data_IF_559839433900
#
_entry.id   IF_559839433900
#
_cell.length_a   1.000
_cell.length_b   1.000
_cell.length_c   1.000
_cell.angle_alpha   90.00
_cell.angle_beta   90.00
_cell.angle_gamma   90.00
#
_symmetry.space_group_name_H-M   'P 1'
#
loop_
_entity.id
_entity.type
_entity.pdbx_description
1 polymer ?
#
# COMPACT_ATOMS: atom_id res chain seq x y z
N UNK A 1 10.94 12.08 -0.44
CA UNK A 1 9.78 11.73 -1.43
C UNK A 1 8.08 11.64 -0.87
N UNK A 2 7.53 11.65 -1.03
CA UNK A 2 5.80 11.90 -0.64
C UNK A 2 5.12 10.85 -0.82
N UNK A 3 4.81 10.41 -0.07
CA UNK A 3 3.39 9.14 -0.21
C UNK A 3 2.40 9.20 -1.02
N UNK A 4 2.12 10.27 -0.91
CA UNK A 4 1.00 11.29 -2.16
C UNK A 4 1.63 10.85 -3.73
N UNK A 5 2.76 11.16 -3.66
CA UNK A 5 3.65 11.04 -5.16
C UNK A 5 3.49 9.66 -5.57
N UNK A 6 3.21 8.83 -4.85
CA UNK A 6 2.93 7.26 -5.31
C UNK A 6 1.54 7.28 -5.84
N UNK A 7 0.40 7.95 -5.66
CA UNK A 7 -0.87 7.98 -5.63
C UNK A 7 -0.75 7.35 -7.29
N UNK A 8 -1.70 6.39 -7.67
CA UNK A 8 -1.90 5.95 -9.15
C UNK A 8 -0.58 5.20 -9.64
N UNK A 9 0.52 5.00 -8.89
CA UNK A 9 1.74 3.93 -9.66
C UNK A 9 1.20 2.82 -8.44
N UNK A 10 1.87 1.70 -9.40
CA UNK A 10 1.88 0.47 -8.77
C UNK A 10 3.20 0.35 -7.81
N UNK A 11 2.73 0.13 -6.29
CA UNK A 11 3.46 -0.14 -5.44
C UNK A 11 3.57 -1.60 -4.87
N UNK A 12 4.70 -1.46 -3.89
CA UNK A 12 4.58 -2.71 -2.86
C UNK A 12 4.34 -1.96 -1.35
N UNK A 13 3.54 -2.91 -0.87
CA UNK A 13 3.22 -2.05 0.38
C UNK A 13 3.24 -3.23 1.63
N UNK A 14 4.34 -3.29 2.89
CA UNK A 14 4.34 -3.92 3.83
C UNK A 14 3.50 -3.68 4.80
N UNK A 15 2.42 -4.62 5.82
CA UNK A 15 1.29 -4.34 6.14
C UNK A 15 1.61 -5.42 7.46
N UNK A 16 1.78 -4.80 8.51
CA UNK A 16 1.73 -5.48 10.19
C UNK A 16 0.52 -5.90 10.11
N UNK A 17 0.13 -7.27 10.73
CA UNK A 17 -1.28 -7.35 11.20
C UNK A 17 -1.03 -8.47 12.29
N UNK A 18 -0.54 -7.50 13.48
CA UNK A 18 -0.29 -7.97 14.58
C UNK A 18 1.22 -8.89 14.82
N UNK A 19 0.92 -10.20 15.36
CA UNK A 19 2.33 -10.80 14.82
C UNK A 19 3.04 -11.23 13.54
N UNK A 20 2.42 -10.69 12.54
CA UNK A 20 2.83 -11.62 11.04
C UNK A 20 2.78 -9.83 10.22
N UNK A 21 3.53 -9.94 9.18
CA UNK A 21 3.92 -8.45 8.56
C UNK A 21 3.96 -9.49 7.28
N UNK A 22 2.58 -9.01 5.94
CA UNK A 22 2.14 -9.38 5.05
C UNK A 22 2.90 -8.35 4.02
N UNK A 23 3.17 -8.98 2.90
CA UNK A 23 2.92 -7.98 1.51
C UNK A 23 2.02 -7.96 0.87
N UNK A 24 1.88 -6.65 0.25
CA UNK A 24 0.57 -6.41 -0.78
C UNK A 24 1.06 -5.52 -2.05
N UNK A 25 0.67 -6.12 -3.41
CA UNK A 25 0.86 -5.43 -4.60
C UNK A 25 -0.20 -5.07 -5.02
N UNK A 26 -0.30 -3.96 -5.47
CA UNK A 26 -1.04 -3.18 -6.38
C UNK A 26 -1.04 -1.71 -7.06
N UNK A 27 -2.35 -0.80 -7.13
CA UNK A 27 -1.92 0.21 -7.72
C UNK A 27 -2.48 0.87 -6.50
N UNK A 28 -1.05 1.93 -5.80
CA UNK A 28 -1.53 2.96 -4.61
C UNK A 28 -2.99 3.72 -5.45
N UNK A 29 -4.14 3.83 -4.60
CA UNK A 29 -5.22 4.75 -4.98
C UNK A 29 -5.80 6.17 -4.00
N UNK A 30 -5.17 5.60 -2.84
CA UNK A 30 -5.07 6.73 -1.83
C UNK A 30 -4.14 6.21 -0.33
N UNK A 31 -3.22 7.26 -0.05
CA UNK A 31 -2.59 7.04 0.84
C UNK A 31 -2.98 8.17 2.57
N UNK A 32 -3.94 8.61 2.52
CA UNK A 32 -4.43 9.02 3.72
C UNK A 32 -4.39 8.00 5.02
N UNK A 33 -5.26 8.46 5.66
CA UNK A 33 -5.43 7.54 6.87
C UNK A 33 -5.56 5.65 7.18
N UNK A 34 -6.05 5.81 5.99
CA UNK A 34 -6.78 4.75 5.06
C UNK A 34 -5.88 4.37 4.09
N UNK A 35 -4.79 3.50 3.58
CA UNK A 35 -4.15 3.09 2.47
C UNK A 35 -5.14 2.41 1.99
N UNK A 36 -5.63 3.01 0.42
CA UNK A 36 -6.03 1.66 -0.55
C UNK A 36 -5.02 1.56 -1.89
N UNK A 37 -5.21 0.44 -1.84
CA UNK A 37 -4.62 -0.34 -2.93
C UNK A 37 -5.46 -0.95 -3.90
N UNK A 38 -5.34 -1.26 -5.46
CA UNK A 38 -6.18 -1.80 -6.22
C UNK A 38 -5.32 -3.02 -6.82
N UNK A 39 -5.57 -4.30 -6.37
CA UNK A 39 -5.17 -5.42 -7.13
C UNK A 39 -6.01 -6.17 -8.21
N UNK A 40 -5.24 -7.17 -8.57
CA UNK A 40 -5.95 -7.76 -9.28
C UNK A 40 -7.05 -8.71 -8.98
N UNK A 41 -7.08 -8.88 -7.17
CA UNK A 41 -8.72 -9.44 -7.27
C UNK A 41 -9.92 -8.15 -6.30
N UNK A 42 -9.27 -6.81 -6.46
CA UNK A 42 -10.54 -5.57 -5.94
C UNK A 42 -9.57 -5.10 -5.27
N UNK A 43 -9.93 -3.99 -4.45
CA UNK A 43 -9.45 -3.02 -3.40
C UNK A 43 -8.91 -3.67 -2.11
N UNK A 44 -8.20 -3.60 -1.65
CA UNK A 44 -7.77 -3.69 -0.30
C UNK A 44 -7.59 -2.63 0.00
N UNK A 45 -7.94 -1.93 1.39
CA UNK A 45 -7.51 -0.82 2.53
C UNK A 45 -7.01 -1.73 4.22
N UNK A 46 -5.70 -0.37 4.22
CA UNK A 46 -5.06 -0.43 5.39
C UNK A 46 -5.16 0.39 6.06
N UNK A 47 -5.07 0.07 7.33
CA UNK A 47 -4.98 1.48 8.15
C UNK A 47 -3.52 1.90 8.22
N UNK A 48 -2.78 3.16 7.99
CA UNK A 48 -1.96 3.63 7.88
C UNK A 48 -0.53 3.18 8.74
N UNK A 49 -1.55 2.99 10.04
CA UNK A 49 -0.86 2.86 11.23
C UNK A 49 -0.17 0.99 11.34
N UNK A 50 -0.92 0.45 10.23
CA UNK A 50 -0.04 -0.90 10.03
C UNK A 50 0.66 -0.90 8.70
N UNK A 51 1.22 0.06 8.31
CA UNK A 51 1.72 0.14 6.86
C UNK A 51 3.17 0.40 7.67
N UNK A 52 3.87 -0.69 7.36
CA UNK A 52 5.41 -0.34 7.68
C UNK A 52 6.01 0.51 6.17
N UNK A 53 5.92 -0.21 5.65
CA UNK A 53 6.60 0.57 4.12
C UNK A 53 5.93 0.30 3.04
N UNK A 54 6.00 1.35 1.90
CA UNK A 54 5.39 1.67 0.54
C UNK A 54 6.61 1.97 -0.83
N UNK A 55 6.86 1.31 -1.15
CA UNK A 55 7.78 1.42 -2.69
C UNK A 55 7.04 1.12 -3.58
N UNK A 56 7.38 2.26 -4.78
CA UNK A 56 7.24 1.62 -6.33
C UNK A 56 7.84 0.13 -6.42
N UNK A 57 7.48 0.09 -7.57
CA UNK A 57 7.37 -1.26 -8.10
C UNK A 57 7.47 -1.45 -9.97
N UNK A 58 8.38 -1.22 -10.55
CA UNK A 58 8.08 -1.18 -12.01
C UNK A 58 8.63 0.43 -12.29
N UNK A 59 9.96 0.74 -12.94
CA UNK A 59 10.54 1.69 -13.35
C UNK A 59 10.91 0.68 -14.71
#
# INVERSE_FOLDING_TARGET
MKIEDLTGKKVRIIVSLGDVTAPYEGILRSANKWITIETKKGKKLFNSDAVILIEEIGK
#
